data_IF_394659484608
#
_entry.id   IF_394659484608
#
_cell.length_a   1.000
_cell.length_b   1.000
_cell.length_c   1.000
_cell.angle_alpha   90.00
_cell.angle_beta   90.00
_cell.angle_gamma   90.00
#
_symmetry.space_group_name_H-M   'P 1'
#
loop_
_entity.id
_entity.type
_entity.pdbx_description
1 polymer ?
#
# COMPACT_ATOMS: atom_id res chain seq x y z
N UNK A 1 -47.60 34.91 5.94
CA UNK A 1 -47.32 34.11 4.56
C UNK A 1 -46.87 35.46 3.44
N UNK A 2 -46.16 35.25 2.50
CA UNK A 2 -45.47 36.35 1.86
C UNK A 2 -46.01 35.61 0.38
N UNK A 3 -46.91 36.03 -0.16
CA UNK A 3 -47.38 35.22 -1.62
C UNK A 3 -46.64 35.76 -2.68
N UNK A 4 -45.65 35.14 -3.39
CA UNK A 4 -45.48 34.85 -4.66
C UNK A 4 -46.39 36.51 -5.49
N UNK A 5 -46.42 36.90 -6.39
CA UNK A 5 -46.94 37.91 -7.37
C UNK A 5 -47.00 36.63 -8.21
N UNK A 6 -48.60 37.24 -9.44
CA UNK A 6 -48.39 36.24 -10.35
C UNK A 6 -47.40 35.82 -10.91
N UNK A 7 -47.36 34.45 -11.11
CA UNK A 7 -46.38 33.58 -12.02
C UNK A 7 -45.44 33.21 -11.20
N UNK A 8 -44.62 33.93 -10.17
CA UNK A 8 -43.77 33.40 -8.99
C UNK A 8 -44.17 32.11 -8.10
N UNK A 9 -42.99 31.80 -7.34
CA UNK A 9 -42.86 30.60 -6.85
C UNK A 9 -43.52 29.93 -5.82
N UNK A 10 -43.68 29.07 -4.68
CA UNK A 10 -44.98 28.63 -3.70
C UNK A 10 -44.85 29.83 -2.73
N UNK A 11 -45.88 29.98 -2.24
CA UNK A 11 -46.15 30.85 -0.86
C UNK A 11 -44.68 30.41 0.07
N UNK A 12 -44.12 31.44 0.80
CA UNK A 12 -43.15 31.41 1.76
C UNK A 12 -44.13 31.67 3.08
N UNK A 13 -43.42 30.92 4.01
CA UNK A 13 -44.75 31.09 5.51
C UNK A 13 -43.65 31.30 6.51
N UNK A 14 -43.71 31.92 7.52
CA UNK A 14 -43.72 31.88 9.05
C UNK A 14 -44.45 31.77 9.77
N UNK A 15 -44.16 30.51 10.93
CA UNK A 15 -44.77 30.13 11.99
C UNK A 15 -44.23 29.69 13.07
N UNK A 16 -44.38 29.32 13.94
CA UNK A 16 -44.21 29.08 15.40
C UNK A 16 -43.68 27.41 14.80
N UNK A 17 -43.59 27.05 14.17
CA UNK A 17 -42.89 25.59 13.27
C UNK A 17 -41.47 26.12 12.43
N UNK A 18 -41.26 27.54 12.34
CA UNK A 18 -40.31 27.96 11.49
C UNK A 18 -40.92 28.75 10.07
N UNK A 19 -39.80 28.62 9.48
CA UNK A 19 -39.47 28.80 8.24
C UNK A 19 -40.31 28.09 7.01
N UNK A 20 -41.20 27.87 6.46
CA UNK A 20 -40.80 27.30 5.16
C UNK A 20 -40.85 28.01 3.69
N UNK A 21 -39.87 27.64 3.19
CA UNK A 21 -39.80 28.38 2.15
C UNK A 21 -40.39 28.34 0.74
N UNK A 22 -41.34 26.99 0.69
CA UNK A 22 -41.90 26.74 -0.35
C UNK A 22 -41.28 26.22 -1.55
N UNK A 23 -40.22 25.40 -1.35
CA UNK A 23 -39.49 24.85 -1.66
C UNK A 23 -38.57 25.81 -2.96
N UNK A 24 -39.05 27.27 -2.80
CA UNK A 24 -38.06 28.38 -3.76
C UNK A 24 -36.38 28.31 -3.13
N UNK A 25 -35.39 28.89 -4.06
CA UNK A 25 -34.35 29.01 -3.84
C UNK A 25 -34.04 30.03 -2.91
N UNK A 26 -33.34 30.06 -1.64
CA UNK A 26 -32.68 31.47 -1.10
C UNK A 26 -31.02 31.44 -1.24
N UNK A 27 -31.16 32.45 -2.06
CA UNK A 27 -29.87 33.28 -2.57
C UNK A 27 -29.54 34.36 -1.93
N UNK A 28 -28.09 34.76 -2.22
CA UNK A 28 -27.49 35.76 -0.93
C UNK A 28 -27.11 35.18 0.18
N UNK A 29 -26.68 33.65 0.80
CA UNK A 29 -26.68 33.41 1.87
C UNK A 29 -25.34 33.77 2.19
N UNK A 30 -25.00 34.68 3.04
CA UNK A 30 -23.46 34.59 3.51
C UNK A 30 -22.36 33.37 3.74
N UNK A 31 -21.46 33.09 3.86
CA UNK A 31 -21.00 31.69 4.23
C UNK A 31 -20.86 31.74 5.89
N UNK A 32 -21.93 30.43 6.36
CA UNK A 32 -22.35 30.67 7.83
C UNK A 32 -20.33 30.13 8.34
N UNK A 33 -20.41 29.65 10.04
CA UNK A 33 -19.16 28.96 10.21
C UNK A 33 -19.80 27.44 10.07
N UNK A 34 -18.64 26.48 9.77
CA UNK A 34 -18.22 25.49 9.44
C UNK A 34 -17.46 25.12 10.85
N UNK A 35 -18.42 24.34 11.81
CA UNK A 35 -18.14 23.49 13.24
C UNK A 35 -19.06 22.35 13.55
N UNK A 36 -18.89 21.76 14.60
CA UNK A 36 -19.71 20.68 14.84
C UNK A 36 -20.73 21.66 15.75
N UNK A 37 -20.62 22.44 16.32
CA UNK A 37 -21.33 22.94 17.24
C UNK A 37 -22.45 24.52 16.36
N UNK A 38 -22.39 24.83 15.01
CA UNK A 38 -22.62 25.63 14.62
C UNK A 38 -24.49 25.25 13.96
N UNK A 39 -25.05 26.69 14.45
CA UNK A 39 -26.45 26.38 13.54
C UNK A 39 -26.45 27.65 12.74
N UNK A 40 -25.29 27.90 12.00
CA UNK A 40 -25.48 28.93 10.49
C UNK A 40 -26.20 27.95 9.34
N UNK A 41 -26.59 28.37 8.17
CA UNK A 41 -27.37 28.42 6.74
C UNK A 41 -26.03 27.91 6.02
N UNK A 42 -25.17 27.33 5.54
CA UNK A 42 -24.26 27.16 4.77
C UNK A 42 -24.82 26.98 3.13
N UNK A 43 -23.75 27.72 2.73
CA UNK A 43 -24.32 28.22 1.15
C UNK A 43 -23.10 26.96 0.32
N UNK A 44 -23.66 27.01 -1.04
CA UNK A 44 -22.74 26.30 -2.28
C UNK A 44 -21.76 26.06 -2.43
N UNK A 45 -21.15 27.38 -1.90
CA UNK A 45 -19.75 27.70 -2.36
C UNK A 45 -18.93 26.69 -0.91
N UNK A 46 -19.45 26.98 0.00
CA UNK A 46 -18.37 26.07 0.84
C UNK A 46 -19.16 24.81 1.11
N UNK A 47 -19.98 23.81 0.70
CA UNK A 47 -20.07 22.61 0.52
C UNK A 47 -19.53 22.44 -0.42
N UNK A 48 -19.20 22.62 -1.64
CA UNK A 48 -18.27 22.61 -2.55
C UNK A 48 -16.87 22.41 -2.92
N UNK A 49 -16.61 23.69 -1.44
CA UNK A 49 -15.32 23.66 -1.28
C UNK A 49 -14.79 22.39 -0.17
N UNK A 50 -15.49 22.28 0.47
CA UNK A 50 -15.93 20.98 1.41
C UNK A 50 -15.57 19.76 0.78
N UNK A 51 -16.36 19.52 -0.28
CA UNK A 51 -16.20 18.01 -0.97
C UNK A 51 -15.05 17.94 -1.38
N UNK A 52 -14.44 19.15 -2.54
CA UNK A 52 -13.39 19.05 -3.37
C UNK A 52 -12.07 18.24 -2.37
N UNK A 53 -12.02 19.29 -1.49
CA UNK A 53 -11.25 18.97 -0.12
C UNK A 53 -10.95 17.49 -0.19
N UNK A 54 -12.06 17.09 0.08
CA UNK A 54 -12.56 15.85 0.68
C UNK A 54 -11.81 15.16 -0.17
N UNK A 55 -12.15 15.02 -1.42
CA UNK A 55 -12.10 14.05 -2.29
C UNK A 55 -10.63 14.38 -3.32
N UNK A 56 -10.02 15.53 -2.72
CA UNK A 56 -8.46 15.91 -3.14
C UNK A 56 -7.83 14.92 -2.02
N UNK A 57 -8.04 14.95 -0.80
CA UNK A 57 -7.08 14.05 0.54
C UNK A 57 -7.66 12.71 0.08
N UNK A 58 -8.54 11.98 -0.55
CA UNK A 58 -9.18 10.70 -0.49
C UNK A 58 -8.34 10.38 -2.11
N UNK A 59 -7.48 11.00 -2.93
CA UNK A 59 -7.59 10.72 -4.07
C UNK A 59 -5.91 10.68 -3.89
N UNK A 60 -5.52 11.52 -2.71
CA UNK A 60 -4.16 11.73 -2.52
C UNK A 60 -3.79 10.38 -1.64
N UNK A 61 -4.47 9.65 -0.37
CA UNK A 61 -4.34 8.92 -0.08
C UNK A 61 -4.03 7.75 -1.07
N UNK A 62 -5.16 7.31 -1.67
CA UNK A 62 -5.72 6.30 -2.47
C UNK A 62 -4.34 6.18 -3.67
N UNK A 63 -3.96 7.42 -4.10
CA UNK A 63 -2.08 7.27 -4.83
C UNK A 63 -0.72 6.67 -4.22
N UNK A 64 -1.29 7.56 -3.12
CA UNK A 64 -0.24 6.87 -1.81
C UNK A 64 -0.22 5.42 -1.70
N UNK A 65 -1.06 4.82 -1.08
CA UNK A 65 -1.50 3.58 -0.99
C UNK A 65 -1.09 2.30 -2.47
N UNK A 66 -1.34 3.16 -3.60
CA UNK A 66 -0.95 1.93 -4.75
C UNK A 66 0.43 2.41 -4.97
N UNK A 67 0.78 3.26 -4.59
CA UNK A 67 2.63 3.27 -4.61
C UNK A 67 3.09 2.24 -3.76
N UNK A 68 2.63 2.44 -2.71
CA UNK A 68 3.08 1.36 -1.58
C UNK A 68 2.93 0.12 -1.71
N UNK A 69 1.95 -0.15 -2.23
CA UNK A 69 1.89 -1.50 -2.92
C UNK A 69 2.58 -2.09 -3.93
N UNK A 70 3.06 -1.13 -5.09
CA UNK A 70 3.92 -1.41 -6.07
C UNK A 70 4.73 -1.55 -5.10
N UNK A 71 5.32 -1.13 -4.33
CA UNK A 71 6.91 -1.20 -3.83
C UNK A 71 7.04 -2.65 -2.81
N UNK A 72 6.13 -2.91 -1.86
CA UNK A 72 5.68 -4.24 -1.51
C UNK A 72 5.94 -5.49 -2.25
N UNK A 73 4.95 -4.93 -3.33
CA UNK A 73 5.36 -6.25 -4.77
C UNK A 73 6.17 -6.57 -5.04
N UNK A 74 7.23 -5.56 -5.31
CA UNK A 74 8.85 -5.57 -6.20
C UNK A 74 9.71 -6.22 -5.02
N UNK A 75 9.40 -5.81 -3.78
CA UNK A 75 10.27 -6.30 -2.60
C UNK A 75 9.90 -7.66 -2.71
N UNK A 76 8.78 -8.12 -2.29
CA UNK A 76 8.52 -9.50 -2.27
C UNK A 76 8.59 -10.70 -3.44
N UNK A 77 8.33 -10.15 -4.66
CA UNK A 77 9.03 -10.67 -5.49
C UNK A 77 11.06 -10.74 -6.10
N UNK A 78 11.14 -9.72 -5.19
CA UNK A 78 12.52 -9.73 -5.27
C UNK A 78 13.17 -10.36 -4.23
N UNK A 79 12.28 -10.98 -2.42
CA UNK A 79 12.89 -11.82 -1.58
C UNK A 79 12.13 -13.36 -2.53
N UNK A 80 11.59 -13.57 -3.16
CA UNK A 80 11.37 -14.82 -4.40
C UNK A 80 13.00 -14.86 -4.89
N UNK A 81 12.73 -14.56 -5.48
CA UNK A 81 13.94 -14.34 -6.27
C UNK A 81 15.34 -14.69 -5.67
N UNK A 82 15.39 -13.63 -4.64
CA UNK A 82 16.71 -14.36 -3.55
C UNK A 82 16.54 -15.96 -2.98
N UNK A 83 15.16 -16.32 -2.71
CA UNK A 83 15.16 -17.61 -2.39
C UNK A 83 15.39 -18.93 -3.58
N UNK A 84 15.06 -18.40 -4.55
CA UNK A 84 15.44 -19.36 -5.85
C UNK A 84 16.52 -19.50 -6.20
N UNK A 85 17.64 -18.07 -5.96
CA UNK A 85 18.93 -17.83 -6.00
C UNK A 85 19.46 -19.34 -5.26
N UNK A 86 19.55 -18.69 -3.77
CA UNK A 86 19.53 -19.68 -2.76
C UNK A 86 19.45 -21.18 -2.88
N UNK A 87 18.29 -21.85 -3.41
CA UNK A 87 17.78 -22.75 -3.72
C UNK A 87 18.53 -23.64 -5.16
N UNK A 88 18.96 -22.63 -5.76
CA UNK A 88 19.71 -23.13 -7.08
C UNK A 88 21.27 -23.42 -6.95
N UNK A 89 21.91 -23.07 -5.30
CA UNK A 89 23.04 -23.13 -5.52
C UNK A 89 23.44 -24.52 -5.31
N UNK A 90 24.35 -24.93 -6.08
CA UNK A 90 25.12 -26.33 -5.83
C UNK A 90 25.71 -26.28 -4.37
N UNK A 91 25.75 -27.81 -4.21
CA UNK A 91 26.29 -28.13 -2.75
C UNK A 91 27.66 -29.49 -3.32
N UNK A 92 28.73 -29.70 -2.17
CA UNK A 92 29.48 -30.56 -2.28
C UNK A 92 28.97 -31.76 -1.72
N UNK A 93 29.16 -32.76 -2.60
CA UNK A 93 28.48 -34.41 -2.80
C UNK A 93 29.66 -35.51 -2.32
N UNK A 94 30.62 -35.20 -2.22
CA UNK A 94 31.99 -36.40 -2.15
C UNK A 94 32.61 -35.28 -0.65
N UNK A 95 32.55 -37.36 0.09
CA UNK A 95 32.88 -36.97 1.40
C UNK A 95 34.56 -36.22 1.39
N UNK A 96 34.90 -35.75 2.53
CA UNK A 96 35.64 -34.90 3.07
C UNK A 96 36.47 -33.78 1.88
N UNK A 97 35.05 -32.97 0.97
CA UNK A 97 35.21 -32.19 -0.19
C UNK A 97 34.31 -30.89 0.32
N UNK A 98 34.67 -29.86 0.14
CA UNK A 98 34.14 -28.75 0.33
C UNK A 98 33.99 -27.96 -0.96
N UNK A 99 32.98 -27.03 -1.19
CA UNK A 99 32.14 -26.71 -2.40
C UNK A 99 32.14 -24.77 -2.22
N UNK A 100 32.75 -24.32 -2.86
CA UNK A 100 32.28 -22.72 -3.11
C UNK A 100 31.63 -22.58 -4.38
N UNK A 101 29.99 -21.88 -4.53
CA UNK A 101 29.11 -21.96 -5.38
C UNK A 101 28.75 -21.01 -5.61
N UNK A 102 27.90 -20.36 -6.55
CA UNK A 102 27.81 -18.71 -7.15
C UNK A 102 25.94 -19.73 -8.01
N UNK A 103 25.13 -18.57 -7.98
CA UNK A 103 23.64 -18.86 -8.43
C UNK A 103 23.25 -17.41 -8.67
N UNK A 104 22.36 -17.06 -9.68
CA UNK A 104 21.42 -15.98 -10.09
C UNK A 104 20.16 -16.48 -10.36
N UNK A 105 18.92 -16.20 -10.53
CA UNK A 105 17.40 -16.30 -10.20
C UNK A 105 16.95 -15.04 -11.03
N UNK A 106 16.02 -15.06 -11.65
CA UNK A 106 14.88 -14.32 -11.72
C UNK A 106 13.85 -14.28 -11.77
N UNK A 107 12.78 -13.36 -11.15
CA UNK A 107 11.31 -14.04 -10.72
C UNK A 107 10.53 -12.34 -10.69
N UNK A 108 9.68 -12.42 -12.03
CA UNK A 108 8.83 -11.15 -12.14
C UNK A 108 9.30 -9.76 -12.07
N UNK A 109 10.42 -10.30 -12.97
CA UNK A 109 11.03 -9.11 -13.48
C UNK A 109 12.28 -8.69 -12.03
N UNK A 110 12.01 -9.52 -11.37
CA UNK A 110 13.20 -9.16 -10.16
C UNK A 110 14.58 -10.09 -10.25
N UNK A 111 15.31 -9.70 -10.16
CA UNK A 111 16.95 -10.44 -9.73
C UNK A 111 17.11 -10.94 -9.02
N UNK A 112 17.78 -12.00 -8.46
CA UNK A 112 18.29 -12.44 -6.88
C UNK A 112 19.71 -13.49 -7.38
N UNK A 113 20.81 -13.16 -6.52
CA UNK A 113 21.95 -13.74 -6.55
C UNK A 113 21.95 -14.38 -5.25
N UNK A 114 22.86 -15.36 -5.16
CA UNK A 114 23.36 -15.94 -3.86
C UNK A 114 25.16 -16.56 -3.99
N UNK A 115 25.72 -16.62 -3.02
CA UNK A 115 26.92 -17.31 -2.89
C UNK A 115 26.70 -17.87 -1.97
N UNK A 116 27.29 -19.69 -1.64
CA UNK A 116 27.36 -20.56 -0.81
C UNK A 116 28.45 -21.30 -0.68
N UNK A 117 28.90 -21.42 0.50
CA UNK A 117 29.84 -22.72 0.60
C UNK A 117 29.00 -23.92 1.77
N UNK A 118 29.86 -24.66 0.99
CA UNK A 118 29.43 -26.46 1.80
C UNK A 118 30.56 -27.30 2.05
N UNK A 119 30.32 -28.20 2.76
CA UNK A 119 31.10 -29.31 3.17
C UNK A 119 31.04 -30.18 3.79
N UNK A 120 31.48 -31.38 3.55
CA UNK A 120 30.75 -33.06 3.75
C UNK A 120 32.09 -33.01 4.91
N UNK A 121 31.61 -33.70 5.78
CA UNK A 121 32.61 -34.42 6.73
C UNK A 121 33.53 -35.55 5.92
N UNK A 122 34.57 -36.10 6.85
CA UNK A 122 35.46 -37.25 5.73
C UNK A 122 34.85 -38.50 5.83
N UNK A 123 33.83 -38.72 6.92
CA UNK A 123 33.31 -39.84 7.23
C UNK A 123 31.43 -39.83 6.02
N UNK A 124 31.62 -38.81 5.54
CA UNK A 124 30.04 -38.66 4.65
C UNK A 124 28.91 -38.21 5.56
N UNK A 125 28.72 -38.30 6.70
CA UNK A 125 27.65 -38.63 7.47
C UNK A 125 26.91 -37.05 7.74
N UNK A 126 28.33 -35.72 8.06
CA UNK A 126 27.63 -34.56 8.08
C UNK A 126 27.56 -33.61 7.24
N UNK A 127 27.11 -32.76 6.81
CA UNK A 127 26.85 -31.86 5.70
C UNK A 127 26.59 -30.26 6.21
N UNK A 128 27.72 -29.42 6.22
CA UNK A 128 27.10 -28.31 6.49
C UNK A 128 26.74 -27.27 5.23
N UNK A 129 26.06 -26.16 5.39
CA UNK A 129 26.22 -25.40 4.54
C UNK A 129 25.63 -24.02 4.71
N UNK A 130 26.51 -23.20 4.44
CA UNK A 130 25.90 -21.86 4.56
C UNK A 130 25.87 -21.09 3.76
N UNK A 131 25.06 -19.84 3.31
CA UNK A 131 24.28 -19.23 2.09
C UNK A 131 24.46 -17.44 2.13
N UNK A 132 24.85 -16.57 1.70
CA UNK A 132 24.46 -15.40 1.26
C UNK A 132 23.88 -15.17 0.34
N UNK A 133 22.61 -14.36 0.47
CA UNK A 133 21.57 -13.80 -0.89
C UNK A 133 21.90 -12.22 -0.94
N UNK A 134 21.56 -11.92 -1.74
CA UNK A 134 21.15 -10.15 -2.27
C UNK A 134 20.18 -10.33 -3.21
N UNK A 135 19.48 -9.25 -3.63
CA UNK A 135 18.47 -8.92 -5.09
C UNK A 135 18.18 -7.83 -5.22
N UNK A 136 18.05 -7.44 -6.36
CA UNK A 136 17.81 -6.32 -7.27
C UNK A 136 17.21 -4.92 -6.27
N UNK A 137 16.80 -5.31 -5.69
CA UNK A 137 15.90 -4.25 -4.12
C UNK A 137 16.88 -3.92 -3.10
N UNK A 138 18.13 -4.68 -3.02
CA UNK A 138 19.34 -4.21 -2.49
C UNK A 138 18.90 -4.91 -0.92
N UNK A 139 17.66 -6.05 -0.70
CA UNK A 139 17.86 -6.54 0.18
C UNK A 139 18.66 -8.18 0.32
N UNK A 140 19.19 -8.19 1.58
CA UNK A 140 20.33 -9.16 1.66
C UNK A 140 19.69 -9.92 2.91
N UNK A 141 19.95 -11.75 2.88
CA UNK A 141 19.74 -12.79 3.44
C UNK A 141 20.95 -13.66 3.94
N UNK A 142 20.84 -14.50 4.62
CA UNK A 142 21.77 -15.58 4.83
C UNK A 142 21.04 -16.39 5.77
N UNK A 143 21.82 -17.50 5.40
CA UNK A 143 21.69 -18.71 5.95
C UNK A 143 22.43 -20.04 6.18
N UNK A 144 22.28 -20.71 7.64
CA UNK A 144 23.63 -21.97 7.56
C UNK A 144 22.18 -23.05 7.78
N UNK A 145 23.12 -24.35 7.43
CA UNK A 145 21.98 -25.04 7.97
C UNK A 145 23.20 -26.25 8.08
N UNK A 146 22.67 -27.43 8.78
CA UNK A 146 23.09 -28.93 8.90
C UNK A 146 22.56 -29.80 8.79
N UNK A 147 23.22 -31.12 7.72
CA UNK A 147 22.37 -32.23 8.01
C UNK A 147 23.56 -33.38 8.21
N UNK A 148 22.35 -34.45 8.84
CA UNK A 148 23.50 -35.80 9.37
C UNK A 148 22.40 -37.28 8.39
N UNK A 149 23.56 -37.66 7.64
CA UNK A 149 23.09 -38.79 6.59
C UNK A 149 23.73 -40.27 7.53
N UNK A 150 23.26 -41.03 7.41
CA UNK A 150 23.29 -42.33 8.01
C UNK A 150 23.10 -43.39 6.72
#
# INVERSE_FOLDING_TARGET
>A
TITPAAGGGNPVSLTTGGLNNGGNKITNVAPGEISATSTDAVNGSQLHNAINNSVGNIAGAVENLQNRMGKLRNDSDAGTASALAAAGLPQAYLPGKSMIAVSGSTYRGQQGYAVGMSAISDGGNWIVKGTATGNSRGHFGATIGAGYQW
#
